data_IF_973460233326
#
_entry.id   IF_973460233326
#
_cell.length_a   1.000
_cell.length_b   1.000
_cell.length_c   1.000
_cell.angle_alpha   90.00
_cell.angle_beta   90.00
_cell.angle_gamma   90.00
#
_symmetry.space_group_name_H-M   'P 1'
#
loop_
_entity.id
_entity.type
_entity.pdbx_description
1 polymer ?
#
# COMPACT_ATOMS: atom_id res chain seq x y z
N UNK A 1 9.97 -4.93 -8.88
CA UNK A 1 9.60 -5.86 -9.84
C UNK A 1 8.09 -5.63 -9.55
N UNK A 2 7.27 -6.00 -10.78
CA UNK A 2 5.81 -5.52 -10.93
C UNK A 2 5.27 -6.60 -10.96
N UNK A 3 3.73 -6.89 -9.89
CA UNK A 3 3.76 -8.43 -10.38
C UNK A 3 2.26 -8.42 -10.25
N UNK A 4 1.49 -9.64 -10.80
CA UNK A 4 0.30 -9.59 -11.11
C UNK A 4 0.04 -10.83 -10.91
N UNK A 5 -1.21 -11.42 -10.64
CA UNK A 5 -2.00 -12.57 -10.61
C UNK A 5 -1.46 -13.63 -11.18
N UNK A 6 -1.26 -13.73 -12.78
CA UNK A 6 -0.83 -14.23 -13.76
C UNK A 6 0.48 -14.14 -14.57
N UNK A 7 0.78 -12.91 -14.25
CA UNK A 7 2.12 -12.46 -14.78
C UNK A 7 1.64 -11.36 -15.99
N UNK A 8 2.58 -11.15 -17.01
CA UNK A 8 2.23 -10.95 -18.52
C UNK A 8 2.24 -9.19 -18.51
N UNK A 9 1.78 -8.56 -19.63
CA UNK A 9 1.07 -7.06 -19.43
C UNK A 9 -0.09 -6.96 -19.21
N UNK A 10 -0.37 -6.15 -17.81
CA UNK A 10 -1.32 -5.34 -17.61
C UNK A 10 -1.84 -4.11 -18.06
N UNK A 11 -2.42 -3.92 -18.82
CA UNK A 11 -2.86 -2.48 -19.17
C UNK A 11 -3.89 -1.25 -18.08
N UNK A 12 -3.65 -0.12 -17.66
CA UNK A 12 -4.15 0.51 -17.14
C UNK A 12 -5.36 0.85 -18.43
N UNK A 13 -6.54 1.86 -17.62
CA UNK A 13 -7.70 2.36 -18.38
C UNK A 13 -7.40 3.26 -18.90
N UNK A 14 -6.30 4.18 -19.05
CA UNK A 14 -5.48 5.15 -19.60
C UNK A 14 -4.59 4.81 -20.93
N UNK A 15 -4.39 3.21 -20.61
CA UNK A 15 -3.84 2.72 -21.79
C UNK A 15 -2.06 2.68 -21.79
N UNK A 16 -1.89 2.81 -20.46
CA UNK A 16 -0.38 2.32 -20.22
C UNK A 16 -0.45 1.07 -20.39
N UNK A 17 0.86 0.49 -20.80
CA UNK A 17 1.54 -1.31 -20.51
C UNK A 17 2.42 -1.34 -19.66
N UNK A 18 2.28 -2.26 -18.64
CA UNK A 18 3.11 -2.79 -17.72
C UNK A 18 3.51 -4.02 -17.91
N UNK A 19 4.96 -4.45 -18.12
CA UNK A 19 5.21 -5.90 -17.91
C UNK A 19 5.19 -6.01 -16.46
N UNK A 20 4.69 -7.63 -16.22
CA UNK A 20 4.49 -7.77 -14.68
C UNK A 20 4.86 -9.64 -14.55
N UNK A 21 5.83 -9.78 -13.31
CA UNK A 21 5.51 -11.31 -13.33
C UNK A 21 4.28 -11.60 -12.59
N UNK A 22 4.48 -13.19 -12.52
CA UNK A 22 3.46 -13.78 -11.74
C UNK A 22 3.77 -13.44 -10.88
N UNK A 23 2.66 -13.25 -9.49
CA UNK A 23 2.64 -13.53 -7.94
C UNK A 23 3.02 -15.14 -7.60
N UNK A 24 3.92 -15.55 -7.74
CA UNK A 24 4.54 -16.41 -6.77
C UNK A 24 4.27 -17.01 -5.22
N UNK A 25 4.90 -17.91 -5.03
CA UNK A 25 5.25 -18.01 -3.79
C UNK A 25 6.39 -18.04 -3.16
N UNK A 26 7.40 -17.63 -3.90
CA UNK A 26 9.16 -16.89 -4.05
C UNK A 26 9.13 -15.90 -3.84
N UNK A 27 8.15 -14.94 -4.06
CA UNK A 27 8.02 -13.61 -3.86
C UNK A 27 7.21 -12.93 -2.59
N UNK A 28 7.66 -12.20 -1.76
CA UNK A 28 7.24 -11.27 -1.01
C UNK A 28 8.22 -10.97 0.66
N UNK A 29 9.52 -11.56 0.45
CA UNK A 29 10.61 -11.29 1.81
C UNK A 29 11.39 -9.67 1.29
N UNK A 30 10.38 -8.79 0.94
CA UNK A 30 10.81 -7.59 0.98
C UNK A 30 9.70 -6.50 1.10
N UNK A 31 9.99 -5.25 0.56
CA UNK A 31 8.88 -3.97 0.90
C UNK A 31 8.18 -4.58 -0.29
N UNK A 32 6.72 -4.27 -0.07
CA UNK A 32 5.38 -4.98 -1.03
C UNK A 32 4.76 -3.41 -1.00
N UNK A 33 4.43 -2.60 -2.04
CA UNK A 33 3.91 -1.65 -2.34
C UNK A 33 2.03 -2.40 -3.39
N UNK A 34 0.93 -2.12 -2.80
CA UNK A 34 -0.51 -1.85 -3.03
C UNK A 34 -0.83 -0.75 -3.69
N UNK A 35 -1.31 -0.67 -5.07
CA UNK A 35 -0.97 0.90 -5.70
C UNK A 35 -2.90 0.89 -5.23
N UNK A 36 -3.16 1.75 -5.44
CA UNK A 36 -4.28 2.72 -5.44
C UNK A 36 -4.87 2.23 -6.87
N UNK A 37 -6.33 2.69 -7.21
CA UNK A 37 -7.22 2.78 -8.16
C UNK A 37 -8.19 2.44 -8.02
N UNK A 38 -9.35 2.38 -8.88
CA UNK A 38 -10.51 1.90 -9.16
C UNK A 38 -10.28 0.14 -9.44
N UNK A 39 -9.18 0.24 -9.90
CA UNK A 39 -9.27 -1.50 -10.03
C UNK A 39 -9.16 -2.09 -8.83
N UNK A 40 -8.43 -1.63 -8.17
CA UNK A 40 -8.29 -2.55 -6.57
C UNK A 40 -9.79 -2.90 -5.96
N UNK A 41 -11.10 -2.12 -6.39
CA UNK A 41 -12.42 -2.52 -6.00
C UNK A 41 -12.93 -3.81 -6.94
N UNK A 42 -12.40 -3.94 -7.52
CA UNK A 42 -13.18 -5.20 -8.48
C UNK A 42 -12.58 -6.35 -8.71
N UNK A 43 -11.44 -6.64 -8.29
CA UNK A 43 -10.14 -7.29 -8.03
C UNK A 43 -10.51 -8.44 -7.03
N UNK A 44 -11.73 -8.31 -5.68
CA UNK A 44 -11.14 -8.71 -4.41
C UNK A 44 -12.69 -9.33 -4.28
N UNK A 45 -13.72 -9.02 -4.77
CA UNK A 45 -14.77 -9.38 -4.83
C UNK A 45 -15.37 -11.17 -5.40
N UNK A 46 -14.32 -11.38 -6.34
CA UNK A 46 -14.86 -12.54 -6.90
C UNK A 46 -13.81 -14.37 -7.01
N UNK A 47 -12.89 -13.86 -6.12
CA UNK A 47 -11.52 -15.23 -5.95
C UNK A 47 -11.10 -15.12 -4.74
N UNK A 48 -12.06 -16.22 -4.03
CA UNK A 48 -11.11 -16.63 -2.70
C UNK A 48 -9.77 -17.03 -2.57
N UNK A 49 -9.24 -17.27 -3.75
CA UNK A 49 -7.75 -18.21 -4.06
C UNK A 49 -6.99 -17.18 -3.95
N UNK A 50 -6.89 -16.09 -5.08
CA UNK A 50 -6.41 -14.89 -5.37
C UNK A 50 -5.76 -14.26 -3.84
N UNK A 51 -7.46 -14.12 -3.19
CA UNK A 51 -7.01 -13.20 -1.69
C UNK A 51 -5.83 -14.15 -0.50
N UNK A 52 -6.25 -15.65 -0.88
CA UNK A 52 -4.70 -16.55 -0.30
C UNK A 52 -3.72 -16.49 -0.39
N UNK A 53 -3.45 -16.17 -1.36
CA UNK A 53 -1.92 -15.66 -2.22
C UNK A 53 -1.52 -14.43 -1.97
N UNK A 54 -2.96 -13.67 -2.14
CA UNK A 54 -2.16 -11.85 -1.52
C UNK A 54 -1.45 -11.77 -0.15
N UNK A 55 -2.75 -12.38 0.33
CA UNK A 55 -2.57 -12.80 1.99
C UNK A 55 -1.10 -13.37 2.38
N UNK A 56 -1.25 -14.35 1.88
CA UNK A 56 0.17 -15.35 2.05
C UNK A 56 1.83 -14.18 1.53
N UNK A 57 1.56 -13.83 0.73
CA UNK A 57 2.67 -12.71 -0.08
C UNK A 57 2.60 -11.82 1.15
N UNK A 58 1.66 -10.78 1.66
CA UNK A 58 1.83 -9.53 2.43
C UNK A 58 2.17 -10.56 3.91
N UNK A 59 2.11 -11.19 4.04
CA UNK A 59 2.33 -11.85 4.98
C UNK A 59 3.90 -12.34 5.44
N UNK A 60 4.53 -12.55 4.41
CA UNK A 60 5.86 -12.56 4.08
C UNK A 60 6.67 -11.56 4.03
N UNK A 61 5.91 -10.25 3.70
CA UNK A 61 6.97 -8.79 3.27
C UNK A 61 7.25 -8.33 4.91
N UNK A 62 8.29 -7.56 4.59
CA UNK A 62 9.42 -6.72 6.20
C UNK A 62 8.28 -5.87 6.11
N UNK A 63 7.69 -5.30 5.01
CA UNK A 63 7.07 -3.76 5.09
C UNK A 63 6.20 -4.03 3.84
N UNK A 64 4.80 -3.02 4.29
CA UNK A 64 3.77 -3.42 3.07
C UNK A 64 3.44 -2.03 3.25
N UNK A 65 3.47 -0.59 1.99
CA UNK A 65 3.02 0.62 1.41
C UNK A 65 1.80 0.26 0.92
N UNK A 66 0.03 0.55 1.61
CA UNK A 66 -0.54 0.89 0.66
C UNK A 66 -0.91 2.30 0.35
N UNK A 67 -1.34 2.39 -0.67
CA UNK A 67 -1.66 3.93 -1.50
C UNK A 67 -3.11 3.76 -1.55
N UNK A 68 -3.49 4.64 -1.30
CA UNK A 68 -5.10 5.44 -1.34
C UNK A 68 -6.25 3.95 -1.38
N UNK A 69 -6.81 3.69 -2.55
CA UNK A 69 -7.41 2.60 -2.09
C UNK A 69 -6.98 0.96 -2.11
N UNK A 70 -5.60 1.22 -2.11
CA UNK A 70 -4.54 0.02 -2.42
C UNK A 70 -4.94 -0.51 -0.27
N UNK A 71 -5.20 0.48 0.16
CA UNK A 71 -5.57 0.12 1.86
C UNK A 71 -6.64 -0.39 1.99
N UNK A 72 -7.40 -0.36 1.41
CA UNK A 72 -9.31 -1.06 1.38
C UNK A 72 -8.81 -2.43 0.50
N UNK A 73 -7.72 -3.03 -0.51
CA UNK A 73 -7.57 -3.67 -0.62
C UNK A 73 -6.82 -4.41 0.46
N UNK A 74 -5.91 -4.14 0.77
CA UNK A 74 -5.06 -4.63 2.03
C UNK A 74 -6.38 -5.19 2.97
N UNK A 75 -7.32 -4.11 3.70
CA UNK A 75 -8.27 -4.58 4.54
C UNK A 75 -9.04 -6.06 4.46
N UNK A 76 -9.13 -6.13 2.70
CA UNK A 76 -10.19 -7.45 2.19
C UNK A 76 -9.10 -8.68 2.72
N UNK A 77 -7.95 -8.49 2.92
CA UNK A 77 -6.80 -9.80 3.23
C UNK A 77 -7.31 -10.14 5.03
N UNK A 78 -7.54 -9.01 5.58
CA UNK A 78 -8.07 -9.20 7.32
C UNK A 78 -6.33 -8.75 7.69
N UNK A 79 -5.56 -8.61 7.04
CA UNK A 79 -4.13 -8.44 7.69
C UNK A 79 -4.06 -7.08 8.34
N UNK A 80 -5.52 -6.05 8.26
CA UNK A 80 -5.04 -4.92 8.95
C UNK A 80 -5.85 -4.92 9.66
N UNK A 81 -6.77 -6.03 10.56
CA UNK A 81 -7.39 -6.14 11.96
C UNK A 81 -6.90 -5.58 12.90
N UNK A 82 -7.63 -4.78 13.35
CA UNK A 82 -7.15 -3.48 14.56
C UNK A 82 -6.02 -2.75 13.92
N UNK A 83 -5.73 -2.50 12.89
CA UNK A 83 -4.62 -1.53 12.53
C UNK A 83 -5.01 -0.05 12.38
N UNK A 84 -4.26 0.70 12.70
CA UNK A 84 -4.72 2.13 12.32
C UNK A 84 -3.84 2.69 10.97
N UNK A 85 -4.70 2.67 10.10
CA UNK A 85 -4.79 3.12 8.45
C UNK A 85 -4.63 4.52 8.36
N UNK A 86 -3.88 5.28 7.35
CA UNK A 86 -4.53 6.93 7.07
C UNK A 86 -5.84 6.49 6.08
N UNK A 87 -6.44 7.07 6.48
CA UNK A 87 -7.95 6.92 5.36
C UNK A 87 -7.99 8.09 3.87
N UNK A 88 -8.05 6.99 3.14
CA UNK A 88 -8.55 7.96 1.77
C UNK A 88 -9.96 8.41 2.07
N UNK A 89 -9.89 9.25 1.09
CA UNK A 89 -11.24 10.46 1.26
C UNK A 89 -12.26 9.95 0.12
N UNK A 90 -12.02 8.75 -0.81
CA UNK A 90 -13.04 8.28 -1.83
C UNK A 90 -13.56 6.97 -0.98
N UNK A 91 -15.01 6.43 -1.40
CA UNK A 91 -14.91 4.71 -1.11
C UNK A 91 -15.64 4.70 0.41
N UNK A 92 -16.46 5.91 0.69
CA UNK A 92 -16.80 5.93 2.27
C UNK A 92 -17.73 4.29 2.59
N UNK A 93 -18.43 4.22 1.37
CA UNK A 93 -19.21 3.28 1.99
C UNK A 93 -18.66 1.42 1.88
N UNK A 94 -17.37 2.11 1.41
CA UNK A 94 -16.84 0.70 1.04
C UNK A 94 -15.72 0.20 1.97
N UNK A 95 -15.12 1.51 2.81
CA UNK A 95 -14.47 1.53 4.08
C UNK A 95 -15.63 0.91 4.94
N UNK A 96 -17.24 1.29 5.07
CA UNK A 96 -17.43 0.57 6.08
C UNK A 96 -17.76 -0.56 6.06
N UNK A 97 -17.93 -1.60 5.03
CA UNK A 97 -17.84 -2.86 5.11
C UNK A 97 -16.35 -3.37 5.91
N UNK A 98 -15.82 -2.46 5.95
CA UNK A 98 -14.24 -2.94 7.10
C UNK A 98 -14.33 -2.12 8.18
N UNK A 99 -15.01 -1.57 8.68
CA UNK A 99 -15.02 -0.61 10.07
C UNK A 99 -14.94 -1.10 11.05
N UNK A 100 -15.08 -2.41 11.37
CA UNK A 100 -15.29 -3.35 12.55
C UNK A 100 -13.86 -4.00 12.38
N UNK A 101 -13.11 -3.95 11.26
CA UNK A 101 -11.72 -5.22 11.48
C UNK A 101 -10.30 -3.76 11.02
N UNK A 102 -10.69 -2.23 10.80
CA UNK A 102 -9.58 -1.29 10.53
C UNK A 102 -9.94 0.04 11.08
N UNK A 103 -8.92 0.49 11.96
CA UNK A 103 -9.02 1.88 12.26
C UNK A 103 -8.70 2.60 11.55
N UNK A 104 -9.82 3.33 10.84
CA UNK A 104 -9.20 4.41 9.54
C UNK A 104 -9.18 5.64 10.38
N UNK A 105 -8.24 6.42 10.18
CA UNK A 105 -7.60 7.50 10.58
C UNK A 105 -7.54 8.44 9.67
N UNK A 106 -8.60 9.67 9.73
CA UNK A 106 -8.70 10.91 9.15
C UNK A 106 -8.00 12.09 9.14
N UNK A 107 -7.71 12.80 8.27
CA UNK A 107 -6.88 13.87 8.71
C UNK A 107 -5.33 13.84 8.85
N UNK A 108 -5.07 12.95 8.35
CA UNK A 108 -3.38 12.10 8.40
C UNK A 108 -2.92 11.85 7.03
N UNK A 109 -1.98 12.26 6.32
CA UNK A 109 -1.43 11.81 4.82
C UNK A 109 -1.24 10.71 4.87
N UNK A 110 -0.26 10.28 5.91
CA UNK A 110 0.16 9.04 5.98
C UNK A 110 0.57 8.29 7.62
N UNK A 111 0.62 7.02 7.67
CA UNK A 111 0.80 6.77 8.74
C UNK A 111 1.29 5.39 8.63
N UNK A 112 1.64 5.04 10.29
CA UNK A 112 2.60 3.47 10.15
C UNK A 112 2.13 3.15 11.07
N UNK A 113 1.76 1.57 11.42
CA UNK A 113 1.22 0.84 12.48
C UNK A 113 2.09 -0.66 12.30
N UNK A 114 3.28 -0.83 12.70
CA UNK A 114 3.84 -2.12 12.39
C UNK A 114 4.57 -2.03 11.54
N UNK A 115 4.05 -2.98 10.59
CA UNK A 115 5.07 -3.03 9.19
C UNK A 115 4.01 -2.82 8.06
N UNK A 116 3.07 -2.12 8.57
CA UNK A 116 1.85 -1.21 7.20
C UNK A 116 2.28 -0.13 7.31
N UNK A 117 2.32 0.68 6.11
CA UNK A 117 2.44 2.21 6.21
C UNK A 117 1.48 2.03 5.29
N UNK A 118 0.74 3.21 5.14
CA UNK A 118 -0.49 4.14 4.48
C UNK A 118 -0.47 4.96 3.75
N UNK A 119 -1.15 5.46 2.93
CA UNK A 119 -0.64 6.81 2.50
C UNK A 119 -2.56 7.46 2.23
N UNK A 120 -2.58 8.49 2.37
CA UNK A 120 -4.13 8.52 2.26
C UNK A 120 -4.63 9.08 0.68
N UNK A 121 -3.64 9.70 -0.19
CA UNK A 121 -3.38 9.90 -1.59
C UNK A 121 -2.23 9.28 -2.45
N UNK A 122 -1.85 9.91 -3.54
CA UNK A 122 -0.88 9.40 -4.26
C UNK A 122 0.74 10.75 -3.74
N UNK A 123 0.07 11.75 -3.10
CA UNK A 123 1.44 12.42 -2.82
C UNK A 123 1.30 12.12 -1.83
N UNK A 124 1.09 11.55 -0.62
CA UNK A 124 1.65 11.39 0.56
C UNK A 124 2.17 10.08 0.40
N UNK A 125 2.13 9.13 -0.68
CA UNK A 125 3.04 7.54 -0.25
C UNK A 125 4.40 8.35 -0.92
N UNK A 126 4.81 9.18 -1.22
CA UNK A 126 6.40 9.72 -1.38
C UNK A 126 6.61 9.82 -0.17
N UNK A 127 6.26 10.31 1.10
CA UNK A 127 6.15 10.79 2.57
C UNK A 127 6.39 9.44 3.19
N UNK A 128 5.37 8.85 2.92
CA UNK A 128 5.16 7.56 3.34
C UNK A 128 6.59 6.03 2.86
N UNK A 129 6.91 6.55 1.44
CA UNK A 129 7.65 5.30 1.43
C UNK A 129 9.62 6.28 1.47
N UNK A 130 9.23 7.58 1.63
CA UNK A 130 10.75 7.89 2.61
C UNK A 130 10.63 7.87 4.24
N UNK A 131 9.40 7.50 4.84
CA UNK A 131 9.70 7.00 6.63
C UNK A 131 10.20 5.39 6.04
N UNK A 132 9.14 4.52 5.46
CA UNK A 132 9.98 2.95 5.15
C UNK A 132 11.69 3.61 4.49
N UNK A 133 11.96 4.11 4.09
CA UNK A 133 13.77 4.38 3.88
C UNK A 133 14.27 4.67 5.32
N UNK A 134 13.83 5.34 5.94
CA UNK A 134 14.45 6.37 7.34
C UNK A 134 14.48 4.62 8.26
N UNK A 135 13.29 3.61 8.04
CA UNK A 135 12.89 3.34 9.01
C UNK A 135 14.14 2.26 8.93
N UNK A 136 14.10 1.45 7.77
CA UNK A 136 15.51 0.04 7.11
C UNK A 136 16.80 0.70 6.93
N UNK A 137 17.10 2.20 7.25
CA UNK A 137 18.63 2.63 6.52
C UNK A 137 18.86 3.47 7.43
N UNK A 138 18.18 4.76 7.51
CA UNK A 138 18.70 5.81 8.67
C UNK A 138 18.05 7.12 7.81
N UNK A 139 17.51 7.90 8.52
CA UNK A 139 16.88 9.77 8.63
C UNK A 139 17.42 10.21 7.71
N UNK A 140 19.13 10.20 7.88
CA UNK A 140 20.03 10.71 6.61
C UNK A 140 19.98 10.50 5.10
N UNK A 141 19.17 9.28 5.51
CA UNK A 141 19.54 8.54 3.93
C UNK A 141 18.06 9.01 3.08
N UNK A 142 17.27 9.09 3.66
CA UNK A 142 15.37 9.05 3.42
C UNK A 142 15.96 11.03 3.09
N UNK A 143 16.41 11.59 4.12
CA UNK A 143 16.73 13.15 3.77
C UNK A 143 17.98 13.24 2.46
N UNK A 144 18.65 13.00 1.94
CA UNK A 144 19.57 12.58 1.03
C UNK A 144 18.59 12.36 -0.25
N UNK A 145 17.85 11.02 -0.28
CA UNK A 145 16.90 11.04 -1.33
C UNK A 145 15.84 12.06 -1.77
N UNK A 146 15.24 12.60 -0.82
CA UNK A 146 14.35 13.89 -0.83
C UNK A 146 14.71 14.86 -1.26
N UNK A 147 16.37 15.37 -0.70
CA UNK A 147 16.65 16.47 -1.52
C UNK A 147 17.05 16.19 -3.15
N UNK A 148 17.49 14.81 -3.44
CA UNK A 148 17.60 14.66 -4.94
C UNK A 148 16.44 14.52 -5.62
N UNK A 149 15.63 14.60 -5.53
CA UNK A 149 14.28 14.51 -5.94
C UNK A 149 13.69 15.56 -6.12
N UNK A 150 14.07 16.88 -5.04
CA UNK A 150 13.53 18.14 -5.06
C UNK A 150 12.30 18.16 -4.23
N UNK A 151 12.00 17.30 -3.38
CA UNK A 151 10.59 17.14 -2.26
C UNK A 151 10.99 17.54 -1.32
N UNK A 152 10.58 18.31 -0.35
CA UNK A 152 10.38 18.70 1.16
C UNK A 152 9.59 17.86 1.79
N UNK A 153 10.27 16.97 2.55
CA UNK A 153 9.80 15.35 3.23
C UNK A 153 9.58 16.09 4.70
N UNK A 154 8.47 16.41 5.22
CA UNK A 154 7.44 16.81 6.25
C UNK A 154 7.51 15.33 7.18
N UNK A 155 8.24 14.65 8.08
CA UNK A 155 8.20 13.54 8.67
C UNK A 155 7.44 13.59 10.11
N UNK A 156 7.12 14.60 10.47
CA UNK A 156 5.83 15.58 11.00
C UNK A 156 4.57 15.52 10.65
N UNK A 157 3.93 15.33 9.20
CA UNK A 157 3.05 15.61 8.85
C UNK A 157 2.45 13.96 8.38
N UNK A 158 2.40 12.77 9.19
CA UNK A 158 2.30 11.96 9.39
C UNK A 158 2.58 11.21 10.95
N UNK A 159 1.95 9.90 11.08
CA UNK A 159 2.24 9.54 12.34
C UNK A 159 2.71 8.04 12.33
N UNK A 160 4.06 7.93 13.07
CA UNK A 160 4.28 6.83 13.14
C UNK A 160 4.48 5.68 14.56
#
# INVERSE_FOLDING_TARGET
NYLSLLGDIVNSVQGTKVWTEPLDETCGDGIVVIPGGRGARKVLLQDPETMTRIKSFIRKSTACLSIAEGSGYLAQTGELYQRNIAAYQQGENWKRMYTAAVHWIYDVPWMVDGKFYSASASLAAIDAALCIVADFYEVDKAMQIAHNLGIQWDMEAGYC
#
